data_IF_312228737657
#
_entry.id   IF_312228737657
#
_cell.length_a   1.000
_cell.length_b   1.000
_cell.length_c   1.000
_cell.angle_alpha   90.00
_cell.angle_beta   90.00
_cell.angle_gamma   90.00
#
_symmetry.space_group_name_H-M   'P 1'
#
loop_
_entity.id
_entity.type
_entity.pdbx_description
1 polymer ?
#
# COMPACT_ATOMS: atom_id res chain seq x y z
N UNK A 1 9.29 -8.42 -5.13
CA UNK A 1 10.08 -7.45 -6.21
C UNK A 1 9.32 -6.60 -6.66
N UNK A 2 9.77 -4.98 -6.69
CA UNK A 2 8.78 -3.65 -6.80
C UNK A 2 8.54 -4.01 -8.14
N UNK A 3 7.25 -3.40 -8.68
CA UNK A 3 6.53 -3.49 -10.33
C UNK A 3 6.14 -1.74 -10.16
N UNK A 4 6.62 -1.27 -11.18
CA UNK A 4 5.69 0.14 -11.45
C UNK A 4 5.06 0.12 -12.52
N UNK A 5 4.42 0.57 -12.37
CA UNK A 5 2.99 0.34 -13.49
C UNK A 5 2.51 1.56 -14.02
N UNK A 6 2.52 2.58 -15.19
CA UNK A 6 1.75 3.33 -15.63
C UNK A 6 0.84 2.93 -16.72
N UNK A 7 -0.48 3.38 -16.57
CA UNK A 7 -1.64 3.30 -17.30
C UNK A 7 -2.19 3.92 -18.34
N UNK A 8 -1.45 3.75 -19.50
CA UNK A 8 -2.40 4.16 -20.53
C UNK A 8 -2.40 4.16 -21.80
N UNK A 9 -3.46 4.47 -22.76
CA UNK A 9 -4.15 3.83 -24.00
C UNK A 9 -3.08 4.19 -25.20
N UNK A 10 -3.53 2.74 -25.87
CA UNK A 10 -3.15 2.29 -27.40
C UNK A 10 -2.06 2.19 -28.09
N UNK A 11 -1.27 2.10 -27.60
CA UNK A 11 0.39 1.43 -28.62
C UNK A 11 0.43 0.36 -27.28
N UNK A 12 1.19 -0.76 -27.96
CA UNK A 12 1.75 -1.95 -26.32
C UNK A 12 2.65 -1.17 -25.83
N UNK A 13 2.43 -1.24 -24.74
CA UNK A 13 2.95 -0.37 -22.91
C UNK A 13 4.50 -1.34 -23.47
N UNK A 14 5.41 -1.00 -23.71
CA UNK A 14 6.89 -1.16 -23.32
C UNK A 14 7.33 -1.32 -21.81
N UNK A 15 7.23 -2.84 -21.26
CA UNK A 15 8.10 -3.33 -19.94
C UNK A 15 9.33 -3.27 -19.81
N UNK A 16 9.84 -2.06 -19.40
CA UNK A 16 11.04 -2.05 -19.48
C UNK A 16 12.31 -2.56 -18.27
N UNK A 17 13.69 -2.70 -17.84
CA UNK A 17 13.91 -2.68 -16.43
C UNK A 17 14.87 -1.81 -15.92
N UNK A 18 14.49 -1.16 -15.35
CA UNK A 18 15.56 0.00 -14.46
C UNK A 18 16.05 -0.32 -13.22
N UNK A 19 17.20 -0.67 -13.69
CA UNK A 19 17.89 -0.96 -12.09
C UNK A 19 17.19 -2.15 -11.39
N UNK A 20 16.85 -3.32 -12.29
CA UNK A 20 16.07 -4.45 -11.59
C UNK A 20 14.49 -4.12 -11.53
N UNK A 21 14.08 -3.13 -11.67
CA UNK A 21 12.74 -2.80 -11.37
C UNK A 21 11.70 -2.52 -12.51
N UNK A 22 10.83 -3.76 -12.94
CA UNK A 22 10.03 -4.05 -14.04
C UNK A 22 8.74 -2.41 -14.60
N UNK A 23 9.32 -1.87 -14.92
CA UNK A 23 8.67 -0.14 -15.44
C UNK A 23 7.94 -0.38 -16.70
N UNK A 24 6.87 0.39 -16.44
CA UNK A 24 5.94 0.24 -18.28
C UNK A 24 5.53 1.46 -17.82
N UNK A 25 5.85 2.05 -19.58
CA UNK A 25 5.44 4.02 -19.20
C UNK A 25 4.65 3.83 -20.68
N UNK A 26 3.41 4.69 -20.42
CA UNK A 26 2.77 4.56 -21.26
C UNK A 26 2.37 6.31 -21.93
N UNK A 27 2.25 6.73 -22.34
CA UNK A 27 2.27 8.56 -22.78
C UNK A 27 1.23 8.80 -23.72
N UNK A 28 0.64 9.55 -22.87
CA UNK A 28 -0.56 10.51 -23.51
C UNK A 28 -0.48 11.79 -23.63
N UNK A 29 -0.32 11.67 -24.89
CA UNK A 29 0.21 13.72 -25.32
C UNK A 29 -1.00 14.20 -24.93
N UNK A 30 -2.37 14.17 -24.59
CA UNK A 30 -3.26 15.17 -24.98
C UNK A 30 -3.68 15.72 -23.28
N UNK A 31 -2.95 14.88 -22.23
CA UNK A 31 -3.39 14.85 -20.82
C UNK A 31 -2.45 15.71 -20.66
N UNK A 32 -2.83 16.53 -19.00
CA UNK A 32 -2.27 17.09 -18.47
C UNK A 32 -2.20 16.55 -16.98
N UNK A 33 -2.01 15.67 -17.07
CA UNK A 33 -1.98 14.74 -15.75
C UNK A 33 -1.18 13.62 -15.66
N UNK A 34 -0.74 13.12 -14.87
CA UNK A 34 -0.05 12.09 -14.74
C UNK A 34 -0.34 10.93 -13.28
N UNK A 35 -0.40 9.83 -13.84
CA UNK A 35 -0.57 8.84 -12.53
C UNK A 35 0.73 8.15 -12.63
N UNK A 36 1.08 7.62 -11.48
CA UNK A 36 2.56 7.07 -10.94
C UNK A 36 1.85 5.91 -10.12
N UNK A 37 2.17 4.48 -10.33
CA UNK A 37 1.68 3.47 -8.96
C UNK A 37 3.39 2.68 -9.31
N UNK A 38 3.31 2.39 -7.77
CA UNK A 38 4.54 1.30 -7.55
C UNK A 38 3.81 0.36 -6.80
N UNK A 39 4.15 -1.10 -7.63
CA UNK A 39 3.34 -2.34 -6.84
C UNK A 39 4.78 -3.00 -6.27
N UNK A 40 4.06 -3.30 -5.32
CA UNK A 40 4.99 -4.11 -3.97
C UNK A 40 4.17 -5.82 -4.11
N UNK A 41 5.26 -6.74 -4.09
CA UNK A 41 5.09 -7.70 -3.80
C UNK A 41 4.39 -8.23 -2.75
N UNK A 42 3.84 -7.78 -1.65
CA UNK A 42 3.23 -7.79 -0.14
C UNK A 42 1.94 -7.84 -0.28
N UNK A 43 1.06 -8.88 0.28
CA UNK A 43 -0.51 -8.40 0.25
C UNK A 43 -0.54 -10.25 1.65
N UNK A 44 -1.60 -10.39 1.74
CA UNK A 44 -2.96 -11.56 2.62
C UNK A 44 -2.04 -12.71 2.28
N UNK A 45 -1.59 -12.91 1.03
CA UNK A 45 -0.95 -14.45 0.58
C UNK A 45 0.34 -14.88 1.13
N UNK A 46 0.92 -13.87 1.26
CA UNK A 46 2.35 -13.92 1.69
C UNK A 46 2.71 -13.68 3.27
N UNK A 47 1.61 -13.64 3.74
CA UNK A 47 2.10 -13.31 5.16
C UNK A 47 1.32 -14.76 6.27
N UNK A 48 2.02 -14.76 7.23
CA UNK A 48 1.47 -16.18 7.96
C UNK A 48 0.95 -15.72 9.17
N UNK A 49 0.02 -17.03 9.63
CA UNK A 49 -1.39 -16.29 10.23
C UNK A 49 -1.09 -15.75 11.66
N UNK A 50 -0.31 -16.03 12.05
CA UNK A 50 0.16 -14.81 13.59
C UNK A 50 0.15 -13.88 13.15
N UNK A 51 0.72 -13.28 11.85
CA UNK A 51 0.94 -11.92 11.36
C UNK A 51 -0.19 -11.46 10.39
N UNK A 52 -1.22 -12.29 9.89
CA UNK A 52 -2.16 -11.76 9.11
C UNK A 52 -2.33 -10.10 9.21
N UNK A 53 -2.32 -9.29 8.02
CA UNK A 53 -2.66 -8.08 7.85
C UNK A 53 -1.66 -7.19 8.20
N UNK A 54 -0.41 -8.04 8.04
CA UNK A 54 0.58 -7.02 8.05
C UNK A 54 0.87 -5.86 6.94
N UNK A 55 0.63 -6.43 5.99
CA UNK A 55 0.65 -5.82 4.70
C UNK A 55 -0.51 -4.82 4.75
N UNK A 56 -1.43 -4.57 4.83
CA UNK A 56 -2.14 -3.27 5.36
C UNK A 56 -1.68 -2.63 6.73
N UNK A 57 -1.13 -3.27 7.57
CA UNK A 57 -0.65 -2.00 8.58
C UNK A 57 0.33 -1.07 7.58
N UNK A 58 1.08 -1.93 6.90
CA UNK A 58 2.45 -1.43 6.83
C UNK A 58 2.00 -0.05 5.79
N UNK A 59 0.58 -0.31 4.93
CA UNK A 59 -0.17 0.50 4.22
C UNK A 59 -0.25 1.55 4.52
N UNK A 60 -0.92 1.32 6.01
CA UNK A 60 -1.42 2.70 6.94
C UNK A 60 0.21 3.16 7.47
N UNK A 61 0.97 2.41 8.03
CA UNK A 61 2.56 2.78 8.21
C UNK A 61 3.14 4.17 7.84
N UNK A 62 3.31 3.54 6.36
CA UNK A 62 3.93 4.67 5.40
C UNK A 62 3.29 5.51 5.39
N UNK A 63 2.29 5.88 5.52
CA UNK A 63 1.65 7.55 6.06
C UNK A 63 1.95 8.40 7.22
N UNK A 64 2.28 7.82 7.96
CA UNK A 64 2.78 8.30 9.31
C UNK A 64 4.11 9.17 9.84
N UNK A 65 4.66 8.95 8.36
CA UNK A 65 5.98 9.87 8.37
C UNK A 65 7.15 8.84 7.99
N UNK A 66 8.15 10.05 7.45
CA UNK A 66 9.63 9.15 6.93
C UNK A 66 10.83 9.49 7.67
N UNK A 67 11.66 8.98 7.37
CA UNK A 67 13.10 9.85 8.24
C UNK A 67 13.37 11.14 7.63
N UNK A 68 12.68 11.72 6.70
CA UNK A 68 12.52 13.10 6.05
C UNK A 68 11.42 13.89 6.49
N UNK A 69 10.02 13.06 6.84
CA UNK A 69 9.22 14.12 6.52
C UNK A 69 8.36 13.70 7.87
N UNK A 70 7.58 14.33 8.46
CA UNK A 70 6.88 14.01 9.10
C UNK A 70 4.94 13.70 8.59
N UNK A 71 4.48 13.12 9.29
CA UNK A 71 3.03 12.39 8.24
C UNK A 71 2.37 14.14 7.68
N UNK A 72 2.48 15.19 8.88
CA UNK A 72 2.40 16.60 8.46
C UNK A 72 2.90 17.20 6.96
N UNK A 73 4.12 17.25 7.08
CA UNK A 73 4.91 17.59 5.83
C UNK A 73 4.53 16.78 4.45
N UNK A 74 3.95 15.52 4.36
CA UNK A 74 3.95 14.89 3.92
C UNK A 74 2.47 15.32 3.38
N UNK A 75 1.45 15.46 4.41
CA UNK A 75 0.05 15.80 4.00
C UNK A 75 0.39 17.54 3.21
N UNK A 76 0.98 18.24 3.52
CA UNK A 76 1.47 19.28 3.00
C UNK A 76 2.27 19.96 1.55
N UNK A 77 2.98 18.85 1.79
CA UNK A 77 3.64 18.69 0.10
C UNK A 77 2.91 17.89 -0.96
N UNK A 78 1.79 17.36 -0.37
CA UNK A 78 1.14 17.02 -1.70
C UNK A 78 -0.01 17.52 -1.41
N UNK A 79 -0.60 18.20 -1.01
CA UNK A 79 -1.34 19.88 -0.99
C UNK A 79 -0.74 20.74 -1.93
N UNK A 80 0.19 20.94 -1.65
CA UNK A 80 1.03 22.38 -2.29
C UNK A 80 0.81 22.19 -3.77
N UNK A 81 1.76 20.95 -4.07
CA UNK A 81 1.29 20.25 -5.54
C UNK A 81 0.33 19.89 -6.50
N UNK A 82 -1.16 20.03 -5.82
CA UNK A 82 -2.14 19.36 -5.85
C UNK A 82 -2.20 18.48 -6.34
N UNK A 83 -1.62 17.24 -5.68
CA UNK A 83 -1.28 15.81 -5.81
C UNK A 83 -2.64 15.13 -5.60
N UNK A 84 -2.93 13.60 -5.81
CA UNK A 84 -3.68 12.41 -4.87
C UNK A 84 -2.52 11.78 -4.43
N UNK A 85 -2.29 11.49 -3.34
CA UNK A 85 -1.27 10.05 -2.66
C UNK A 85 -2.22 9.50 -2.19
N UNK A 86 -2.37 7.95 -2.71
CA UNK A 86 -2.93 7.17 -1.85
C UNK A 86 -2.47 5.65 -2.18
N UNK A 87 -2.86 4.84 -1.49
CA UNK A 87 -2.80 3.04 -1.29
C UNK A 87 -3.40 2.05 -1.37
N UNK A 88 -3.38 1.12 -1.77
CA UNK A 88 -4.15 0.19 -1.53
C UNK A 88 -3.91 -1.48 -1.22
N UNK A 89 -4.27 -2.31 -0.42
CA UNK A 89 -3.55 -3.65 -0.32
C UNK A 89 -4.67 -4.45 -0.70
N UNK A 90 -4.40 -5.61 -1.77
CA UNK A 90 -4.49 -6.57 -2.35
C UNK A 90 -4.36 -7.95 -1.49
N UNK A 91 -4.85 -9.01 -2.20
CA UNK A 91 -4.69 -10.54 -1.57
C UNK A 91 -3.10 -10.47 -1.79
N UNK A 92 -2.39 -10.34 -3.57
CA UNK A 92 -0.96 -10.51 -3.66
C UNK A 92 -0.19 -9.04 -3.71
N UNK A 93 -0.56 -7.83 -3.64
CA UNK A 93 -0.18 -6.73 -3.78
C UNK A 93 -0.20 -5.84 -3.42
N UNK A 94 0.74 -4.95 -2.74
CA UNK A 94 0.30 -3.40 -2.21
C UNK A 94 0.63 -2.54 -3.12
N UNK A 95 -0.02 -1.44 -3.72
CA UNK A 95 -0.32 -0.18 -4.49
C UNK A 95 0.20 0.92 -3.70
N UNK A 96 1.07 1.70 -3.95
CA UNK A 96 1.08 2.66 -3.77
C UNK A 96 0.99 4.12 -4.71
N UNK A 97 -0.07 4.83 -4.99
CA UNK A 97 0.08 5.67 -5.93
C UNK A 97 -0.21 6.88 -6.02
N UNK A 98 0.02 7.88 -6.91
CA UNK A 98 0.06 9.34 -7.20
C UNK A 98 -0.86 10.05 -8.43
N UNK A 99 -1.41 11.04 -8.34
CA UNK A 99 -2.25 11.37 -9.56
C UNK A 99 -2.39 13.23 -9.59
N UNK A 100 -1.31 13.91 -10.35
CA UNK A 100 -0.55 14.89 -10.01
C UNK A 100 -0.81 15.53 -11.78
N UNK A 101 -0.74 16.79 -11.67
CA UNK A 101 -0.07 17.49 -12.94
C UNK A 101 1.33 16.98 -13.26
N UNK A 102 1.24 17.18 -14.91
CA UNK A 102 2.55 16.93 -15.23
C UNK A 102 3.47 17.69 -15.01
N UNK A 103 3.97 18.83 -14.37
CA UNK A 103 4.36 19.66 -14.15
C UNK A 103 5.39 19.49 -12.77
N UNK A 104 4.24 18.51 -11.86
CA UNK A 104 4.63 18.23 -10.75
C UNK A 104 5.38 16.81 -10.09
N UNK A 105 5.33 16.35 -11.38
CA UNK A 105 5.23 14.48 -11.34
C UNK A 105 6.71 14.18 -10.86
N UNK A 106 7.61 14.84 -11.01
CA UNK A 106 8.93 14.56 -10.17
C UNK A 106 8.79 14.66 -8.67
N UNK A 107 7.89 15.86 -8.19
CA UNK A 107 7.76 16.07 -6.59
C UNK A 107 6.90 15.19 -6.12
N UNK A 108 6.07 14.48 -6.86
CA UNK A 108 4.58 13.73 -6.37
C UNK A 108 5.98 11.78 -6.26
N UNK A 109 6.44 11.80 -7.88
CA UNK A 109 7.14 10.60 -7.05
C UNK A 109 8.01 11.10 -6.51
N UNK A 110 8.87 11.61 -5.66
CA UNK A 110 9.78 11.77 -4.68
C UNK A 110 8.63 11.76 -3.73
N UNK A 111 7.56 12.52 -3.25
CA UNK A 111 7.13 11.98 -2.14
C UNK A 111 6.47 10.14 -1.93
N UNK A 112 5.96 9.67 -3.23
CA UNK A 112 6.20 8.24 -2.87
C UNK A 112 7.44 7.43 -2.50
N UNK A 113 8.94 7.53 -3.34
CA UNK A 113 9.93 7.28 -3.16
C UNK A 113 10.59 7.47 -1.77
N UNK A 114 10.24 8.46 -0.98
CA UNK A 114 10.63 8.87 0.62
C UNK A 114 9.94 7.81 1.39
N UNK A 115 8.38 7.41 1.38
CA UNK A 115 7.41 7.41 2.27
C UNK A 115 8.27 5.65 1.87
N UNK A 116 8.28 5.43 0.51
CA UNK A 116 8.66 3.77 0.13
C UNK A 116 10.12 3.33 0.49
N UNK A 117 10.89 4.40 0.65
CA UNK A 117 12.45 4.11 0.70
C UNK A 117 12.79 4.51 1.99
N UNK A 118 12.25 4.89 3.04
CA UNK A 118 12.74 5.80 4.83
C UNK A 118 11.88 5.73 5.31
N UNK A 119 10.81 4.38 5.60
CA UNK A 119 9.82 5.04 6.27
C UNK A 119 9.89 4.93 8.00
N UNK A 120 9.46 5.18 8.81
CA UNK A 120 10.21 5.86 10.43
C UNK A 120 9.27 4.27 10.96
N UNK A 121 8.22 3.33 11.48
CA UNK A 121 7.12 2.53 12.25
C UNK A 121 7.80 2.77 13.55
N UNK A 122 7.53 4.05 14.07
CA UNK A 122 7.65 4.22 15.29
C UNK A 122 6.85 3.56 16.13
N UNK A 123 7.64 3.09 17.26
CA UNK A 123 6.09 2.30 18.57
C UNK A 123 5.07 3.08 18.41
N UNK A 124 5.09 4.85 18.95
CA UNK A 124 4.18 5.49 19.18
C UNK A 124 2.90 5.20 18.07
N UNK A 125 3.33 5.45 16.84
CA UNK A 125 2.49 5.33 15.74
C UNK A 125 1.92 3.96 15.46
N UNK A 126 2.78 3.20 16.23
CA UNK A 126 2.22 1.10 15.35
C UNK A 126 0.95 1.12 16.45
N UNK A 127 1.13 1.85 17.78
CA UNK A 127 -0.02 1.47 18.66
C UNK A 127 -1.20 2.31 18.31
N UNK A 128 -1.21 3.97 17.91
CA UNK A 128 -1.92 4.31 17.36
C UNK A 128 -3.20 3.43 16.08
N UNK A 129 -2.22 3.28 15.26
CA UNK A 129 -2.87 2.90 13.76
C UNK A 129 -3.21 1.55 14.24
N UNK A 130 -2.52 0.66 15.10
CA UNK A 130 -3.30 -1.03 15.47
C UNK A 130 -4.46 -0.73 16.20
N UNK A 131 -4.97 0.71 16.70
CA UNK A 131 -6.37 0.63 17.18
C UNK A 131 -7.11 1.44 16.29
N UNK A 132 -6.76 1.52 15.07
CA UNK A 132 -7.58 2.57 13.68
C UNK A 132 -7.96 1.25 12.90
N UNK A 133 -7.16 0.41 12.88
CA UNK A 133 -7.18 -0.71 12.17
C UNK A 133 -8.01 -1.81 12.44
N UNK A 134 -8.49 -2.04 14.08
CA UNK A 134 -9.02 -2.85 14.58
C UNK A 134 -10.31 -2.29 14.72
N UNK A 135 -10.53 -1.08 14.87
CA UNK A 135 -12.06 0.02 14.21
C UNK A 135 -12.73 -0.50 12.97
N UNK A 136 -11.85 -0.22 11.82
CA UNK A 136 -11.65 -0.54 10.37
C UNK A 136 -12.34 -2.18 10.32
N UNK A 137 -11.44 -3.23 11.17
CA UNK A 137 -11.96 -4.49 11.48
C UNK A 137 -13.60 -4.67 11.92
N UNK A 138 -13.50 -3.70 12.57
CA UNK A 138 -15.14 -3.99 13.33
C UNK A 138 -16.27 -3.69 12.37
N UNK A 139 -15.98 -2.19 11.96
CA UNK A 139 -16.46 -1.91 10.80
C UNK A 139 -17.02 -2.46 9.82
N UNK A 140 -15.71 -3.33 8.70
CA UNK A 140 -16.03 -4.16 8.13
C UNK A 140 -16.80 -5.35 8.28
N UNK A 141 -17.03 -6.09 9.33
CA UNK A 141 -17.79 -7.03 9.83
C UNK A 141 -19.34 -6.60 10.32
N UNK A 142 -19.56 -5.59 10.76
CA UNK A 142 -20.75 -5.19 10.94
C UNK A 142 -21.78 -4.73 9.13
N UNK A 143 -21.06 -4.25 8.32
CA UNK A 143 -21.22 -4.41 6.86
C UNK A 143 -22.25 -5.42 6.24
N UNK A 144 -22.85 -5.98 6.03
CA UNK A 144 -23.18 -7.15 5.26
C UNK A 144 -23.12 -7.85 4.13
N UNK A 145 -22.17 -6.58 3.42
CA UNK A 145 -21.60 -7.08 2.05
C UNK A 145 -20.25 -7.14 2.14
N UNK A 146 -19.51 -6.65 2.88
CA UNK A 146 -18.38 -7.03 3.52
C UNK A 146 -18.25 -8.44 4.37
N UNK A 147 -19.02 -8.92 5.01
CA UNK A 147 -19.09 -10.07 5.68
C UNK A 147 -19.85 -11.04 4.55
N UNK A 148 -20.83 -11.23 3.96
CA UNK A 148 -20.67 -11.86 2.95
C UNK A 148 -19.61 -12.32 1.43
N UNK A 149 -19.07 -11.25 1.15
CA UNK A 149 -17.86 -11.50 0.19
C UNK A 149 -16.90 -12.27 1.07
N UNK A 150 -16.59 -11.94 2.23
CA UNK A 150 -15.55 -12.64 3.15
C UNK A 150 -15.89 -14.03 3.29
N UNK A 151 -17.07 -14.23 3.49
CA UNK A 151 -17.38 -15.59 4.01
C UNK A 151 -17.98 -16.22 2.82
N UNK A 152 -18.01 -15.86 1.38
CA UNK A 152 -18.08 -16.69 0.42
C UNK A 152 -16.39 -16.75 -0.07
N UNK A 153 -15.39 -15.96 0.20
CA UNK A 153 -13.76 -16.07 -0.15
C UNK A 153 -13.39 -17.09 0.67
N UNK A 154 -13.97 -16.97 1.75
CA UNK A 154 -13.33 -17.79 3.02
C UNK A 154 -13.54 -19.40 2.62
N UNK A 155 -14.84 -19.61 2.14
CA UNK A 155 -15.86 -20.99 1.51
C UNK A 155 -15.08 -21.25 0.24
N UNK A 156 -14.83 -20.58 -0.57
CA UNK A 156 -14.11 -21.10 -1.72
C UNK A 156 -12.81 -21.33 -1.44
N UNK A 157 -11.91 -20.47 -1.19
CA UNK A 157 -10.33 -20.80 -1.30
C UNK A 157 -9.87 -21.10 0.24
N UNK A 158 -11.03 -21.66 0.85
CA UNK A 158 -10.30 -23.03 2.18
C UNK A 158 -9.19 -23.72 1.98
N UNK A 159 -8.24 -23.04 3.04
CA UNK A 159 -7.23 -24.15 3.11
C UNK A 159 -5.97 -23.67 1.94
N UNK A 160 -6.23 -22.48 1.59
CA UNK A 160 -4.80 -22.03 0.74
C UNK A 160 -4.93 -20.52 1.44
N UNK A 161 -3.44 -19.70 0.91
CA UNK A 161 -3.41 -18.46 1.13
C UNK A 161 -4.32 -17.37 0.97
N UNK A 162 -4.91 -17.57 -0.17
CA UNK A 162 -6.07 -16.76 -0.55
C UNK A 162 -7.15 -16.51 0.34
N UNK A 163 -7.47 -17.45 1.43
CA UNK A 163 -8.71 -17.61 2.49
C UNK A 163 -8.29 -16.68 3.15
N UNK A 164 -6.82 -15.93 3.22
CA UNK A 164 -6.86 -14.82 4.46
C UNK A 164 -7.19 -13.53 4.10
N UNK A 165 -7.98 -12.79 5.23
CA UNK A 165 -8.62 -11.32 5.02
C UNK A 165 -7.19 -10.29 5.00
N UNK A 166 -7.29 -9.42 3.70
CA UNK A 166 -6.47 -8.66 3.46
C UNK A 166 -6.46 -7.73 4.90
N UNK A 167 -7.34 -7.10 5.50
CA UNK A 167 -7.55 -6.58 7.34
C UNK A 167 -6.87 -7.19 8.33
N UNK A 168 -6.79 -8.31 8.17
CA UNK A 168 -6.30 -9.65 9.24
C UNK A 168 -7.40 -9.83 10.07
N UNK A 169 -7.02 -9.95 11.57
CA UNK A 169 -7.96 -10.22 12.20
C UNK A 169 -7.24 -9.65 13.63
N UNK A 170 -8.27 -9.33 14.41
CA UNK A 170 -7.76 -8.52 15.79
C UNK A 170 -7.07 -9.58 16.50
N UNK A 171 -7.10 -10.50 16.49
CA UNK A 171 -5.80 -11.26 17.15
C UNK A 171 -4.94 -10.88 16.36
N UNK A 172 -4.65 -11.69 15.33
CA UNK A 172 -3.23 -11.29 14.39
C UNK A 172 -2.77 -9.49 14.85
N UNK A 173 -3.76 -8.61 14.57
CA UNK A 173 -2.88 -7.04 14.18
C UNK A 173 -3.00 -6.91 15.64
N UNK A 174 -3.29 -7.51 16.77
CA UNK A 174 -2.99 -7.14 18.05
C UNK A 174 -1.17 -7.74 18.24
N UNK A 175 -1.20 -8.63 17.88
CA UNK A 175 0.28 -9.40 17.68
C UNK A 175 1.29 -8.49 16.98
N UNK A 176 0.94 -7.52 15.90
CA UNK A 176 1.77 -7.34 15.59
C UNK A 176 2.52 -5.91 16.26
N UNK A 177 3.53 -5.66 15.62
CA UNK A 177 4.60 -4.48 16.62
C UNK A 177 5.71 -3.82 15.43
N UNK A 178 6.36 -3.15 15.98
CA UNK A 178 7.46 -2.50 14.79
C UNK A 178 8.41 -3.23 14.63
N UNK A 179 8.79 -3.88 14.90
CA UNK A 179 9.84 -5.13 15.00
C UNK A 179 9.30 -6.12 13.60
N UNK A 180 8.10 -6.39 13.87
CA UNK A 180 7.42 -7.38 13.15
C UNK A 180 7.09 -6.71 11.53
N UNK A 181 6.51 -5.05 11.79
CA UNK A 181 6.40 -4.40 11.07
C UNK A 181 7.68 -4.30 10.23
N UNK A 182 8.99 -3.66 10.81
CA UNK A 182 10.25 -3.56 10.18
C UNK A 182 10.93 -5.18 9.57
N UNK A 183 10.81 -5.67 10.04
CA UNK A 183 11.09 -7.29 9.51
C UNK A 183 10.26 -7.72 8.38
N UNK A 184 9.16 -7.60 8.27
CA UNK A 184 8.28 -7.72 6.84
C UNK A 184 8.34 -7.04 5.61
N UNK A 185 8.50 -6.17 6.18
CA UNK A 185 9.15 -4.79 5.19
C UNK A 185 10.52 -5.16 4.10
N UNK A 186 11.35 -5.06 5.31
CA UNK A 186 12.67 -5.21 4.88
C UNK A 186 12.46 -7.04 3.74
N UNK A 187 11.92 -7.90 4.00
CA UNK A 187 11.79 -8.96 3.55
C UNK A 187 10.98 -8.95 2.31
N UNK A 188 10.51 -7.64 1.93
CA UNK A 188 9.04 -7.71 0.95
C UNK A 188 9.13 -6.51 -0.06
N UNK A 189 9.64 -5.69 0.51
CA UNK A 189 9.95 -4.17 -0.17
C UNK A 189 11.00 -3.69 -0.39
#
# INVERSE_FOLDING_TARGET
GVRLLLFLRRNMSEAIKINGVTTIFEKMPEMKTVSVGIWVKAGSIYEDEGINGVSHFIEHMLFKGTKNMTCRQIAEKTDDIGAEINAYTEKDCTCYYATVLDVHQLAALNILLDMLCNPLFSQEDTEKEREVIIEEILSSLDDPEDVCSQSASSIYFKETPLERQVLGTIKSVKNIDENILKNYYFKRY
#
